data_IF_107762308424
#
_entry.id   IF_107762308424
#
_cell.length_a   1.000
_cell.length_b   1.000
_cell.length_c   1.000
_cell.angle_alpha   90.00
_cell.angle_beta   90.00
_cell.angle_gamma   90.00
#
_symmetry.space_group_name_H-M   'P 1'
#
loop_
_entity.id
_entity.type
_entity.pdbx_description
1 polymer ?
#
# COMPACT_ATOMS: atom_id res chain seq x y z
N UNK A 1 6.34 9.40 6.63
CA UNK A 1 5.21 10.18 5.42
C UNK A 1 4.42 8.95 5.03
N UNK A 2 3.21 10.12 4.56
CA UNK A 2 2.41 8.76 3.60
C UNK A 2 1.12 9.32 3.26
N UNK A 3 0.33 8.69 2.06
CA UNK A 3 -0.55 9.50 1.24
C UNK A 3 -1.93 9.70 2.72
N UNK A 4 -2.47 11.11 2.42
CA UNK A 4 -3.98 11.42 3.14
C UNK A 4 -4.92 10.42 3.14
N UNK A 5 -5.39 9.78 2.06
CA UNK A 5 -5.68 8.78 1.39
C UNK A 5 -6.22 6.97 1.74
N UNK A 6 -5.15 7.26 2.30
CA UNK A 6 -4.88 5.18 2.75
C UNK A 6 -5.22 5.11 3.61
N UNK A 7 -5.99 3.92 4.40
CA UNK A 7 -6.19 3.46 5.74
C UNK A 7 -5.72 2.02 5.79
N UNK A 8 -5.38 1.84 7.21
CA UNK A 8 -4.83 0.39 7.30
C UNK A 8 -4.55 -0.02 8.61
N UNK A 9 -4.50 -1.64 8.87
CA UNK A 9 -4.08 -1.97 10.11
C UNK A 9 -2.54 -2.13 10.13
N UNK A 10 -1.59 -1.73 9.08
CA UNK A 10 -0.41 -1.60 9.25
C UNK A 10 0.18 -1.66 10.53
N UNK A 11 1.43 -2.22 11.15
CA UNK A 11 2.03 -2.15 12.68
C UNK A 11 3.17 -1.00 12.07
N UNK A 12 2.46 0.34 12.57
CA UNK A 12 4.27 1.35 12.30
C UNK A 12 5.09 0.95 13.46
N UNK A 13 4.56 0.30 14.44
CA UNK A 13 6.06 0.08 15.59
C UNK A 13 7.58 -0.65 14.67
N UNK A 14 6.46 -1.96 14.32
CA UNK A 14 7.10 -3.38 13.47
C UNK A 14 8.08 -2.53 12.50
N UNK A 15 6.98 -1.78 11.53
CA UNK A 15 7.92 -1.00 10.42
C UNK A 15 9.05 -0.09 10.44
N UNK A 16 8.84 0.75 11.68
CA UNK A 16 10.24 1.61 11.99
C UNK A 16 11.16 0.74 12.40
N UNK A 17 10.94 -0.34 13.35
CA UNK A 17 11.56 -1.28 13.96
C UNK A 17 12.72 -1.96 13.05
N UNK A 18 11.98 -2.42 11.53
CA UNK A 18 12.57 -2.77 10.21
C UNK A 18 13.36 -1.59 9.45
N UNK A 19 12.89 -1.01 9.67
CA UNK A 19 13.50 0.35 8.64
C UNK A 19 15.22 0.77 9.46
N UNK A 20 14.92 0.51 10.96
CA UNK A 20 16.39 0.85 11.92
C UNK A 20 16.56 -0.40 12.19
N UNK A 21 16.89 -1.68 11.34
CA UNK A 21 17.20 -2.89 11.13
C UNK A 21 18.30 -2.47 10.31
N UNK A 22 17.82 -2.26 9.10
CA UNK A 22 17.94 -2.42 7.99
C UNK A 22 19.22 -1.01 7.26
N UNK A 23 18.70 0.05 7.91
CA UNK A 23 19.47 1.16 8.18
C UNK A 23 19.68 2.06 6.43
N UNK A 24 18.94 1.41 5.59
CA UNK A 24 18.66 2.37 4.04
C UNK A 24 17.99 3.54 5.08
N UNK A 25 18.00 4.04 3.14
CA UNK A 25 18.00 5.76 3.52
C UNK A 25 15.94 5.89 3.69
N UNK A 26 15.18 4.93 2.74
CA UNK A 26 13.75 4.57 2.70
C UNK A 26 13.41 3.24 2.90
N UNK A 27 12.33 3.28 3.56
CA UNK A 27 11.05 2.23 3.64
C UNK A 27 9.93 2.48 3.32
N UNK A 28 8.98 1.52 2.08
CA UNK A 28 7.89 2.00 1.92
C UNK A 28 7.01 0.13 2.55
N UNK A 29 5.68 0.92 2.90
CA UNK A 29 4.89 -0.45 3.27
C UNK A 29 4.04 -0.98 1.84
N UNK A 30 4.38 -2.61 1.38
CA UNK A 30 3.74 -3.05 0.11
C UNK A 30 3.11 -3.98 0.34
N UNK A 31 1.70 -3.62 -0.07
CA UNK A 31 0.79 -3.91 0.04
C UNK A 31 -0.30 -4.67 -1.37
N UNK A 32 -1.33 -5.30 -1.10
CA UNK A 32 -2.31 -5.94 -2.21
C UNK A 32 -3.43 -4.40 -2.49
N UNK A 33 -3.63 -4.22 -3.64
CA UNK A 33 -4.55 -3.28 -4.33
C UNK A 33 -5.99 -4.19 -4.26
N UNK A 34 -6.76 -3.57 -3.84
CA UNK A 34 -7.58 -3.87 -3.64
C UNK A 34 -8.55 -4.74 -5.23
N UNK A 35 -9.06 -5.29 -5.18
CA UNK A 35 -9.64 -6.30 -6.19
C UNK A 35 -10.35 -4.94 -7.58
N UNK A 36 -10.23 -4.98 -8.40
CA UNK A 36 -10.78 -3.86 -9.02
C UNK A 36 -11.76 -4.63 -10.10
N UNK A 37 -11.23 -5.50 -10.78
CA UNK A 37 -12.54 -6.63 -11.53
C UNK A 37 -12.90 -7.59 -10.75
N UNK A 38 -13.97 -8.85 -11.38
CA UNK A 38 -13.67 -9.98 -11.11
C UNK A 38 -12.65 -10.82 -12.14
N UNK A 39 -12.08 -11.75 -10.94
CA UNK A 39 -10.99 -13.09 -11.38
C UNK A 39 -12.11 -14.22 -11.84
N UNK A 40 -11.58 -14.65 -13.11
CA UNK A 40 -12.02 -16.01 -13.72
C UNK A 40 -10.89 -17.20 -13.77
N UNK A 41 -11.21 -18.09 -13.53
CA UNK A 41 -10.51 -19.36 -13.48
C UNK A 41 -11.07 -20.25 -15.02
N UNK A 42 -10.70 -19.76 -16.19
CA UNK A 42 -11.02 -20.58 -17.54
C UNK A 42 -10.09 -21.91 -17.22
N UNK A 43 -10.80 -22.73 -17.38
CA UNK A 43 -10.24 -23.93 -18.12
C UNK A 43 -10.09 -23.91 -19.62
N UNK A 44 -9.16 -24.93 -19.96
CA UNK A 44 -8.81 -25.16 -21.46
C UNK A 44 -9.97 -25.34 -22.47
N UNK A 45 -11.21 -25.62 -21.97
CA UNK A 45 -12.33 -25.88 -22.96
C UNK A 45 -13.29 -24.81 -22.76
N UNK A 46 -12.27 -23.04 -22.18
CA UNK A 46 -13.44 -22.03 -22.12
C UNK A 46 -14.31 -22.07 -21.16
N UNK A 47 -14.79 -22.80 -20.20
CA UNK A 47 -15.43 -22.90 -19.20
C UNK A 47 -14.61 -22.16 -18.04
N UNK A 48 -15.90 -21.51 -17.63
CA UNK A 48 -15.42 -20.68 -16.14
C UNK A 48 -15.97 -21.61 -14.86
N UNK A 49 -14.77 -22.04 -14.26
CA UNK A 49 -14.48 -22.55 -13.49
C UNK A 49 -14.54 -22.11 -11.96
N UNK A 50 -14.41 -20.85 -11.92
CA UNK A 50 -14.42 -19.99 -10.49
C UNK A 50 -14.68 -18.55 -11.19
N UNK A 51 -15.69 -17.71 -10.54
CA UNK A 51 -15.79 -16.38 -10.64
C UNK A 51 -15.13 -15.57 -9.03
N UNK A 52 -14.39 -14.83 -9.11
CA UNK A 52 -14.39 -14.52 -7.28
C UNK A 52 -14.36 -12.99 -8.17
N UNK A 53 -15.98 -11.88 -7.22
CA UNK A 53 -15.82 -10.58 -7.75
C UNK A 53 -14.43 -10.11 -6.76
N UNK A 54 -13.64 -8.96 -7.58
CA UNK A 54 -12.56 -8.45 -6.86
C UNK A 54 -12.12 -9.36 -6.03
N UNK A 55 -11.39 -10.35 -5.90
CA UNK A 55 -10.40 -10.93 -5.36
C UNK A 55 -9.38 -10.57 -4.61
N UNK A 56 -8.85 -9.83 -3.23
CA UNK A 56 -7.97 -9.18 -2.87
C UNK A 56 -6.22 -9.70 -3.52
N UNK A 57 -5.39 -8.83 -4.21
CA UNK A 57 -4.29 -9.57 -4.58
C UNK A 57 -4.35 -10.13 -5.72
N UNK A 58 -4.75 -9.75 -7.26
CA UNK A 58 -5.32 -10.27 -8.58
C UNK A 58 -3.77 -10.04 -9.43
N UNK A 59 -2.55 -8.86 -8.35
CA UNK A 59 -1.67 -8.65 -8.93
C UNK A 59 -0.39 -8.62 -7.86
N UNK A 60 0.55 -8.09 -8.23
CA UNK A 60 1.90 -7.96 -7.22
C UNK A 60 1.78 -6.86 -6.24
N UNK A 61 2.47 -7.49 -5.50
CA UNK A 61 2.33 -6.00 -3.87
C UNK A 61 2.70 -4.50 -4.90
N UNK A 62 2.14 -3.39 -4.12
CA UNK A 62 2.03 -2.68 -4.61
C UNK A 62 2.58 -1.32 -3.49
N UNK A 63 2.88 -0.01 -3.69
CA UNK A 63 3.18 1.21 -2.75
C UNK A 63 1.82 1.38 -1.73
N UNK A 64 2.03 0.92 -1.10
CA UNK A 64 0.64 1.58 -0.12
C UNK A 64 0.96 2.73 0.60
N UNK A 65 2.18 3.47 0.12
CA UNK A 65 2.22 4.33 1.39
C UNK A 65 3.29 3.81 2.65
N UNK A 66 2.86 4.68 3.90
CA UNK A 66 3.06 4.25 4.94
C UNK A 66 4.69 4.39 5.18
N UNK A 67 5.37 5.19 4.81
CA UNK A 67 6.99 5.50 4.52
C UNK A 67 7.63 6.12 6.36
N UNK A 68 8.90 5.10 6.00
CA UNK A 68 9.81 5.53 6.79
C UNK A 68 11.50 5.72 6.05
N UNK A 69 11.60 7.33 6.68
CA UNK A 69 12.66 7.90 5.78
C UNK A 69 13.33 8.65 6.59
N UNK A 70 14.82 8.55 6.05
CA UNK A 70 16.03 9.06 6.83
C UNK A 70 15.87 10.15 6.13
N UNK A 71 16.10 11.65 6.93
CA UNK A 71 16.00 13.02 6.18
C UNK A 71 16.73 13.00 4.66
N UNK A 72 17.92 12.35 4.85
CA UNK A 72 18.55 12.41 3.66
C UNK A 72 17.77 12.21 2.61
N UNK A 73 16.77 12.22 2.31
CA UNK A 73 15.88 11.68 1.06
C UNK A 73 15.52 13.00 0.54
N UNK A 74 15.60 14.33 1.28
CA UNK A 74 14.97 15.32 1.14
C UNK A 74 15.95 16.04 -0.32
N UNK A 75 17.15 15.31 0.00
CA UNK A 75 18.28 16.02 -1.02
C UNK A 75 17.40 15.58 -2.50
N UNK A 76 16.92 14.83 -2.81
CA UNK A 76 16.11 14.20 -3.91
C UNK A 76 15.33 15.33 -4.24
N UNK A 77 14.51 16.16 -3.87
CA UNK A 77 13.46 17.18 -3.90
C UNK A 77 14.29 18.73 -4.06
N UNK A 78 14.72 18.39 -5.81
CA UNK A 78 15.62 19.97 -5.73
C UNK A 78 14.18 21.02 -5.79
N UNK A 79 13.20 20.90 -6.41
CA UNK A 79 11.84 21.98 -6.65
C UNK A 79 10.82 21.39 -6.18
N UNK A 80 9.33 22.27 -6.21
CA UNK A 80 8.17 21.74 -5.71
C UNK A 80 7.27 21.04 -6.86
N UNK A 81 7.82 20.88 -8.22
CA UNK A 81 7.68 20.38 -9.17
C UNK A 81 8.28 18.71 -8.67
N UNK A 82 8.73 18.18 -7.90
CA UNK A 82 9.57 16.87 -7.68
C UNK A 82 8.16 15.95 -7.49
N UNK A 83 7.89 15.05 -8.05
CA UNK A 83 7.04 13.82 -7.85
C UNK A 83 7.11 12.51 -6.78
N UNK A 84 7.28 12.88 -5.63
CA UNK A 84 7.67 11.38 -5.03
C UNK A 84 7.98 10.29 -5.30
N UNK A 85 6.69 10.01 -6.01
CA UNK A 85 6.86 8.31 -6.50
C UNK A 85 7.69 8.51 -8.13
N UNK A 86 8.03 9.39 -8.27
CA UNK A 86 8.88 9.18 -10.02
C UNK A 86 10.30 9.31 -9.58
N UNK A 87 11.40 10.35 -9.73
CA UNK A 87 12.62 10.22 -9.50
C UNK A 87 12.77 10.10 -8.43
N UNK A 88 12.92 10.59 -7.29
CA UNK A 88 13.04 10.24 -5.89
C UNK A 88 12.64 8.60 -5.76
N UNK A 89 11.56 7.84 -5.96
CA UNK A 89 11.78 6.47 -5.40
C UNK A 89 12.09 6.02 -6.25
N UNK A 90 12.04 5.99 -7.62
CA UNK A 90 13.18 5.24 -8.55
C UNK A 90 14.65 5.29 -8.19
N UNK A 91 15.24 6.64 -7.96
CA UNK A 91 16.71 6.86 -7.66
C UNK A 91 16.79 5.90 -6.10
N UNK A 92 16.25 5.88 -5.55
CA UNK A 92 16.46 5.50 -3.82
C UNK A 92 16.12 4.11 -4.25
N UNK A 93 15.28 3.04 -5.52
CA UNK A 93 15.11 2.30 -5.64
C UNK A 93 16.76 1.70 -6.31
N UNK A 94 16.83 2.27 -7.25
CA UNK A 94 17.98 2.28 -8.68
C UNK A 94 19.49 2.07 -7.69
N UNK A 95 19.22 2.73 -6.50
CA UNK A 95 20.89 2.61 -5.77
C UNK A 95 20.54 1.90 -4.35
N UNK A 96 19.72 1.15 -4.25
CA UNK A 96 19.50 -0.08 -2.94
C UNK A 96 19.49 0.60 -1.94
N UNK A 97 19.08 2.08 -1.71
CA UNK A 97 18.45 2.29 -1.13
C UNK A 97 16.79 2.67 -0.65
N UNK A 98 16.18 1.90 -1.06
CA UNK A 98 15.15 1.42 -0.64
C UNK A 98 14.79 0.23 -0.51
N UNK A 99 13.48 -0.37 0.59
CA UNK A 99 13.34 -1.69 1.08
C UNK A 99 11.88 -1.72 1.24
N UNK A 100 11.16 -2.60 0.44
CA UNK A 100 9.97 -3.20 1.25
C UNK A 100 9.50 -3.47 2.33
N UNK A 101 8.34 -3.20 3.20
CA UNK A 101 8.11 -3.89 4.14
C UNK A 101 6.55 -4.67 3.79
N UNK A 102 6.46 -6.02 3.71
CA UNK A 102 5.10 -6.40 3.40
C UNK A 102 4.25 -6.25 3.89
N UNK A 103 2.69 -6.06 3.72
CA UNK A 103 1.97 -5.73 4.82
C UNK A 103 1.02 -7.20 3.49
N UNK A 104 0.22 -7.90 4.67
CA UNK A 104 -0.87 -8.57 3.86
C UNK A 104 -2.31 -8.37 4.50
N UNK A 105 -2.25 -7.51 5.68
CA UNK A 105 -3.24 -7.55 6.14
C UNK A 105 -4.12 -6.62 5.76
N UNK A 106 -4.98 -5.48 6.23
CA UNK A 106 -6.03 -4.30 5.81
C UNK A 106 -5.15 -3.16 4.68
N UNK A 107 -5.45 -2.74 4.14
CA UNK A 107 -5.32 -1.80 3.39
C UNK A 107 -6.25 -1.52 2.35
N UNK A 108 -6.65 0.03 2.37
CA UNK A 108 -7.54 0.66 1.14
C UNK A 108 -7.79 2.02 1.42
N UNK A 109 -7.50 2.81 0.16
CA UNK A 109 -7.07 3.94 -0.36
C UNK A 109 -8.80 4.22 -0.80
N UNK A 110 -9.09 5.53 -0.53
CA UNK A 110 -10.02 6.09 -0.64
C UNK A 110 -10.50 7.15 -2.41
N UNK A 111 -10.12 6.33 -2.92
CA UNK A 111 -10.07 7.31 -4.23
C UNK A 111 -10.93 7.75 -5.12
N UNK A 112 -12.34 6.77 -4.75
CA UNK A 112 -13.33 6.99 -5.34
C UNK A 112 -14.91 7.00 -4.65
N UNK A 113 -15.93 7.53 -4.75
CA UNK A 113 -17.17 7.46 -3.90
C UNK A 113 -17.43 5.98 -3.27
N UNK A 114 -16.97 4.75 -4.18
CA UNK A 114 -16.98 2.99 -3.84
C UNK A 114 -16.74 3.27 -2.77
N UNK A 115 -15.25 3.47 -2.75
CA UNK A 115 -14.17 3.31 -1.53
C UNK A 115 -14.43 4.18 -0.52
N UNK A 116 -15.00 5.22 -0.55
CA UNK A 116 -15.75 6.02 1.13
C UNK A 116 -17.02 5.24 1.56
N UNK A 117 -17.75 4.72 0.52
CA UNK A 117 -18.94 3.87 0.66
C UNK A 117 -18.74 2.63 1.66
N UNK A 118 -17.66 2.03 0.90
CA UNK A 118 -16.67 0.85 1.42
C UNK A 118 -16.56 1.01 3.26
N UNK A 119 -15.66 2.32 3.30
CA UNK A 119 -15.19 2.63 4.39
C UNK A 119 -15.76 2.86 5.15
N UNK A 120 -16.69 3.68 5.19
CA UNK A 120 -17.81 4.53 5.76
C UNK A 120 -18.82 3.07 6.51
N UNK A 121 -19.38 1.81 5.23
CA UNK A 121 -20.30 1.18 6.21
C UNK A 121 -18.64 -0.08 6.97
N UNK A 122 -18.04 -0.16 6.67
CA UNK A 122 -16.70 -0.81 7.96
C UNK A 122 -16.73 0.03 9.02
N UNK A 123 -16.81 1.40 9.27
CA UNK A 123 -16.75 2.56 10.20
C UNK A 123 -18.47 2.51 11.13
N UNK A 124 -19.25 2.24 10.50
CA UNK A 124 -20.73 2.29 10.91
C UNK A 124 -20.96 1.05 11.43
N UNK A 125 -20.23 -0.42 11.17
CA UNK A 125 -20.57 -1.40 11.62
C UNK A 125 -19.91 -1.93 12.88
N UNK A 126 -18.70 -0.91 13.09
CA UNK A 126 -17.95 -0.86 14.25
C UNK A 126 -16.79 -2.34 13.56
N UNK A 127 -16.58 -2.03 12.51
CA UNK A 127 -16.15 -3.92 11.81
C UNK A 127 -14.40 -2.77 10.83
N UNK A 128 -14.55 -1.66 10.95
CA UNK A 128 -12.80 -0.64 10.97
C UNK A 128 -11.83 -1.44 11.11
N UNK A 129 -11.01 -2.12 10.74
CA UNK A 129 -9.89 -2.86 10.84
C UNK A 129 -8.50 -1.34 11.24
N UNK A 130 -8.43 -0.90 10.52
CA UNK A 130 -7.73 0.28 11.04
C UNK A 130 -7.75 1.26 12.19
N UNK A 131 -9.12 1.02 12.92
CA UNK A 131 -9.45 1.26 14.25
C UNK A 131 -9.08 0.65 15.27
N UNK A 132 -7.67 1.09 15.46
CA UNK A 132 -7.00 -0.03 16.55
C UNK A 132 -6.66 0.47 18.20
N UNK A 133 -7.63 1.96 18.21
CA UNK A 133 -7.52 2.67 19.15
C UNK A 133 -9.16 2.44 20.06
N UNK A 134 -9.02 2.81 21.34
CA UNK A 134 -10.25 2.98 22.33
C UNK A 134 -11.20 3.84 22.22
#
# INVERSE_FOLDING_TARGET
LTYGDGVSDVNITKLIEFHHAHGLQATLTATYPPGRFGALDIHPDERVTSFKEKPKGDGGLINGGFFVLSPKVIDLIAHDQIIWEREPLETLAGSNQLKAYSHEGFWQPMDTLRDKNHLEELWQSGKAPWKVWA
#
